data_IF_150233819710
#
_entry.id   IF_150233819710
#
_cell.length_a   1.000
_cell.length_b   1.000
_cell.length_c   1.000
_cell.angle_alpha   90.00
_cell.angle_beta   90.00
_cell.angle_gamma   90.00
#
_symmetry.space_group_name_H-M   'P 1'
#
loop_
_entity.id
_entity.type
_entity.pdbx_description
1 polymer ?
#
# COMPACT_ATOMS: atom_id res chain seq x y z
N UNK A 1 8.94 34.90 -15.00
CA UNK A 1 8.59 33.59 -15.13
C UNK A 1 7.76 33.23 -13.74
N UNK A 2 8.32 34.09 -12.69
CA UNK A 2 7.83 33.90 -11.50
C UNK A 2 5.81 33.82 -11.60
N UNK A 3 5.44 34.71 -12.46
CA UNK A 3 3.82 34.79 -12.18
C UNK A 3 3.24 33.83 -12.92
N UNK A 4 4.08 32.85 -13.88
CA UNK A 4 3.10 32.01 -14.15
C UNK A 4 3.35 30.47 -13.60
N UNK A 5 4.17 30.50 -12.79
CA UNK A 5 4.41 29.01 -11.41
C UNK A 5 3.18 29.62 -10.39
N UNK A 6 3.30 30.92 -10.02
CA UNK A 6 1.94 31.51 -8.97
C UNK A 6 0.72 30.47 -9.41
N UNK A 7 0.34 31.04 -10.77
CA UNK A 7 -1.03 30.77 -11.50
C UNK A 7 -0.98 29.68 -11.86
N UNK A 8 0.21 28.58 -11.83
CA UNK A 8 -0.23 27.19 -12.01
C UNK A 8 -0.07 26.75 -10.50
N UNK A 9 0.35 27.06 -9.80
CA UNK A 9 0.14 26.84 -8.42
C UNK A 9 -0.92 26.30 -7.55
N UNK A 10 -2.22 27.08 -7.93
CA UNK A 10 -3.54 26.60 -7.41
C UNK A 10 -4.20 26.71 -8.58
N UNK A 11 -3.68 26.43 -9.71
CA UNK A 11 -4.98 25.88 -11.11
C UNK A 11 -5.05 23.99 -10.86
N UNK A 12 -4.68 23.05 -10.20
CA UNK A 12 -5.03 21.74 -9.79
C UNK A 12 -5.97 21.93 -9.00
N UNK A 13 -6.00 23.16 -8.28
CA UNK A 13 -6.75 22.81 -7.20
C UNK A 13 -8.33 23.70 -7.88
N UNK A 14 -8.05 24.30 -8.53
CA UNK A 14 -9.37 24.94 -9.76
C UNK A 14 -10.30 23.91 -10.85
N UNK A 15 -9.57 23.10 -11.49
CA UNK A 15 -9.90 21.91 -11.96
C UNK A 15 -10.77 20.43 -10.90
N UNK A 16 -10.30 20.88 -9.90
CA UNK A 16 -10.46 19.77 -8.73
C UNK A 16 -12.05 20.03 -7.91
N UNK A 17 -12.24 21.58 -7.93
CA UNK A 17 -13.23 22.14 -7.56
C UNK A 17 -14.71 22.04 -8.86
N UNK A 18 -14.21 22.47 -10.04
CA UNK A 18 -15.15 22.05 -11.40
C UNK A 18 -15.43 20.76 -11.31
N UNK A 19 -14.66 19.80 -10.77
CA UNK A 19 -15.08 18.47 -11.05
C UNK A 19 -16.06 18.01 -10.20
N UNK A 20 -16.15 18.67 -8.55
CA UNK A 20 -17.00 18.47 -7.69
C UNK A 20 -17.98 19.20 -8.10
N UNK A 21 -17.92 20.60 -8.20
CA UNK A 21 -18.95 21.41 -8.43
C UNK A 21 -19.75 21.37 -9.61
N UNK A 22 -19.30 20.76 -11.13
CA UNK A 22 -19.81 20.58 -11.96
C UNK A 22 -20.00 22.09 -13.27
N UNK A 23 -20.65 23.16 -12.42
CA UNK A 23 -21.33 24.04 -13.01
C UNK A 23 -20.77 25.05 -12.97
N UNK A 24 -20.26 25.83 -13.92
CA UNK A 24 -19.54 27.24 -14.07
C UNK A 24 -19.90 28.25 -13.20
N UNK A 25 -21.19 28.53 -12.65
CA UNK A 25 -21.99 29.31 -12.12
C UNK A 25 -21.10 29.41 -10.96
N UNK A 26 -20.43 28.36 -10.15
CA UNK A 26 -19.99 28.40 -8.82
C UNK A 26 -17.87 28.97 -8.88
N UNK A 27 -17.96 29.81 -9.90
CA UNK A 27 -16.76 30.63 -10.39
C UNK A 27 -16.42 31.34 -8.89
N UNK A 28 -17.16 31.84 -8.53
CA UNK A 28 -17.11 32.69 -7.53
C UNK A 28 -16.74 31.76 -5.86
N UNK A 29 -16.89 30.81 -5.95
CA UNK A 29 -16.60 29.69 -5.15
C UNK A 29 -15.21 29.53 -4.83
N UNK A 30 -14.89 28.80 -6.41
CA UNK A 30 -13.37 28.70 -6.99
C UNK A 30 -12.81 29.67 -6.29
N UNK A 31 -12.90 31.21 -6.94
CA UNK A 31 -12.10 32.05 -6.58
C UNK A 31 -12.01 32.36 -5.24
N UNK A 32 -12.77 32.48 -4.04
CA UNK A 32 -12.35 32.62 -2.64
C UNK A 32 -12.51 31.82 -2.13
N UNK A 33 -12.10 30.07 -2.52
CA UNK A 33 -11.46 29.22 -2.09
C UNK A 33 -9.76 29.32 -2.38
N UNK A 34 -9.98 29.70 -4.00
CA UNK A 34 -8.40 30.10 -3.82
C UNK A 34 -7.60 31.06 -3.32
N UNK A 35 -8.38 32.17 -3.57
CA UNK A 35 -7.92 33.16 -2.03
C UNK A 35 -7.55 32.74 -0.82
N UNK A 36 -8.52 32.23 -0.12
CA UNK A 36 -8.19 31.58 1.31
C UNK A 36 -7.24 30.71 1.48
N UNK A 37 -6.95 30.06 0.55
CA UNK A 37 -5.70 28.61 0.34
C UNK A 37 -4.63 29.60 0.28
N UNK A 38 -4.49 30.54 -0.73
CA UNK A 38 -3.19 31.62 -1.03
C UNK A 38 -2.83 32.64 0.03
N UNK A 39 -3.91 33.20 0.75
CA UNK A 39 -3.77 33.38 1.99
C UNK A 39 -3.20 33.09 3.17
N UNK A 40 -3.64 31.23 3.23
CA UNK A 40 -3.23 30.60 4.06
C UNK A 40 -1.64 30.02 3.82
N UNK A 41 -1.39 30.10 2.82
CA UNK A 41 0.09 30.24 2.32
C UNK A 41 1.39 31.51 2.84
N UNK A 42 0.16 32.77 2.40
CA UNK A 42 1.39 33.69 2.89
C UNK A 42 1.43 34.31 4.68
N UNK A 43 0.43 33.41 4.99
CA UNK A 43 0.21 33.64 6.44
C UNK A 43 1.01 32.73 6.92
N UNK A 44 0.92 31.48 6.32
CA UNK A 44 2.15 30.61 7.22
C UNK A 44 3.74 30.85 7.03
N UNK A 45 3.85 31.48 5.53
CA UNK A 45 5.34 32.08 5.50
C UNK A 45 5.79 32.89 6.08
N UNK A 46 5.01 34.02 6.31
CA UNK A 46 5.10 35.30 7.07
C UNK A 46 5.50 35.22 8.81
N UNK A 47 4.69 33.91 9.36
CA UNK A 47 4.75 33.58 10.88
C UNK A 47 5.66 32.71 10.56
N UNK A 48 6.45 32.42 10.09
CA UNK A 48 7.89 31.38 10.45
C UNK A 48 7.14 29.86 10.27
N UNK A 49 5.97 29.32 9.61
CA UNK A 49 5.17 28.53 10.45
C UNK A 49 4.32 28.39 11.44
N UNK A 50 3.99 29.45 11.83
CA UNK A 50 3.65 29.36 13.40
C UNK A 50 4.35 29.97 14.20
N UNK A 51 5.45 30.00 13.92
CA UNK A 51 6.63 30.15 15.24
C UNK A 51 7.87 28.85 15.52
N UNK A 52 7.69 27.88 14.44
CA UNK A 52 8.59 26.82 14.23
C UNK A 52 9.87 27.74 13.73
N UNK A 53 9.81 28.81 12.99
CA UNK A 53 10.71 29.15 12.89
C UNK A 53 10.98 31.01 13.26
N UNK A 54 12.09 31.30 13.92
CA UNK A 54 12.81 32.55 14.52
C UNK A 54 12.46 33.77 13.90
N UNK A 55 11.77 33.65 12.59
CA UNK A 55 12.28 34.51 11.39
C UNK A 55 11.04 34.42 10.19
N UNK A 56 10.21 35.05 9.45
CA UNK A 56 9.24 35.32 8.17
C UNK A 56 10.33 34.39 7.36
N UNK A 57 10.05 33.60 6.67
CA UNK A 57 10.10 32.91 5.65
C UNK A 57 10.39 33.78 4.27
N UNK A 58 9.73 34.56 4.37
CA UNK A 58 9.22 35.84 3.48
C UNK A 58 8.20 37.23 3.73
N UNK A 59 8.89 38.39 3.26
CA UNK A 59 7.54 39.20 3.09
C UNK A 59 6.69 38.94 2.86
N UNK A 60 5.08 38.98 3.06
CA UNK A 60 3.98 38.85 2.36
C UNK A 60 3.67 39.28 0.96
N UNK A 61 3.78 38.93 0.42
CA UNK A 61 3.26 39.23 -1.52
C UNK A 61 2.16 39.06 -1.70
N UNK A 62 0.66 40.44 -2.14
CA UNK A 62 -0.16 40.43 -2.61
C UNK A 62 -0.58 39.92 -3.99
N UNK A 63 0.62 40.35 -4.57
CA UNK A 63 0.56 39.55 -6.60
C UNK A 63 0.67 38.36 -6.00
N UNK A 64 1.63 37.99 -5.19
CA UNK A 64 1.33 36.14 -5.20
C UNK A 64 0.14 35.86 -4.77
N UNK A 65 -0.58 36.78 -4.01
CA UNK A 65 -2.26 36.06 -3.79
C UNK A 65 -3.40 36.39 -4.71
N UNK A 66 -2.96 37.62 -5.64
CA UNK A 66 -3.64 37.52 -7.01
C UNK A 66 -3.45 36.21 -7.85
N UNK A 67 -2.15 36.25 -8.04
CA UNK A 67 -1.92 35.17 -9.12
C UNK A 67 -2.34 33.81 -9.19
N UNK A 68 -2.23 33.20 -7.67
CA UNK A 68 -2.60 32.12 -6.93
C UNK A 68 -4.06 32.59 -7.09
N UNK A 69 -4.82 33.19 -6.58
CA UNK A 69 -6.43 33.06 -6.39
C UNK A 69 -7.00 33.00 -8.21
N UNK A 70 -6.47 33.81 -9.24
CA UNK A 70 -6.73 33.40 -10.35
C UNK A 70 -6.24 32.15 -11.14
N UNK A 71 -4.97 31.76 -10.83
CA UNK A 71 -4.70 30.23 -11.23
C UNK A 71 -5.92 29.61 -10.76
N UNK A 72 -6.61 29.47 -8.96
CA UNK A 72 -7.51 28.84 -8.74
C UNK A 72 -8.57 28.81 -10.26
N UNK A 73 -9.37 30.04 -10.52
CA UNK A 73 -10.20 30.67 -11.46
C UNK A 73 -9.69 29.71 -12.44
N UNK A 74 -8.83 30.34 -13.40
CA UNK A 74 -8.07 29.68 -14.13
C UNK A 74 -8.27 27.85 -14.37
N UNK A 75 -8.11 27.55 -14.15
CA UNK A 75 -7.93 25.49 -13.62
C UNK A 75 -9.81 25.34 -13.35
N UNK A 76 -10.54 26.22 -12.95
CA UNK A 76 -11.68 26.15 -12.91
C UNK A 76 -12.51 26.23 -14.04
N UNK A 77 -11.99 27.51 -14.65
CA UNK A 77 -12.73 27.38 -16.54
C UNK A 77 -12.18 26.64 -17.07
N UNK A 78 -11.11 26.26 -17.33
CA UNK A 78 -10.34 25.52 -18.18
C UNK A 78 -10.73 23.49 -17.52
N UNK A 79 -11.09 23.77 -16.65
CA UNK A 79 -11.40 21.83 -16.71
C UNK A 79 -11.87 21.12 -17.16
N UNK A 80 -13.17 21.25 -18.00
CA UNK A 80 -13.82 20.64 -18.97
C UNK A 80 -12.84 20.19 -19.74
N UNK A 81 -11.94 21.16 -20.19
CA UNK A 81 -10.98 20.71 -21.43
C UNK A 81 -9.74 19.39 -20.44
N UNK A 82 -9.28 19.92 -19.41
CA UNK A 82 -8.17 18.71 -19.05
C UNK A 82 -9.26 17.37 -18.72
N UNK A 83 -10.24 17.73 -18.08
CA UNK A 83 -10.82 16.77 -17.62
C UNK A 83 -12.03 15.99 -18.74
N UNK A 84 -11.91 16.51 -19.76
CA UNK A 84 -12.40 15.42 -21.00
C UNK A 84 -11.46 14.55 -22.03
N UNK A 85 -9.76 14.63 -21.36
CA UNK A 85 -9.02 13.78 -21.39
C UNK A 85 -8.94 12.18 -20.23
N UNK A 86 -9.72 12.60 -19.13
CA UNK A 86 -10.24 11.34 -18.20
C UNK A 86 -11.58 10.91 -18.39
N UNK A 87 -11.18 9.46 -18.21
CA UNK A 87 -12.28 8.84 -18.16
C UNK A 87 -14.09 9.37 -17.52
N UNK A 88 -14.71 9.25 -18.21
CA UNK A 88 -16.10 10.38 -17.67
C UNK A 88 -16.42 9.00 -16.33
N UNK A 89 -17.30 10.08 -15.14
CA UNK A 89 -17.85 9.84 -14.14
C UNK A 89 -18.68 8.43 -14.50
N UNK A 90 -19.86 8.50 -15.20
CA UNK A 90 -20.15 7.58 -15.92
C UNK A 90 -20.05 6.33 -15.68
N UNK A 91 -19.09 6.21 -16.84
CA UNK A 91 -18.17 4.91 -16.95
C UNK A 91 -17.32 4.16 -15.75
N UNK A 92 -16.79 5.52 -14.98
CA UNK A 92 -16.14 4.81 -13.54
C UNK A 92 -17.05 4.68 -12.77
N UNK A 93 -18.63 5.06 -12.57
CA UNK A 93 -19.62 4.17 -11.62
C UNK A 93 -20.10 3.35 -12.37
N UNK A 94 -20.37 2.77 -13.33
CA UNK A 94 -20.75 1.23 -14.22
C UNK A 94 -19.67 0.17 -13.87
N UNK A 95 -18.45 0.80 -14.10
CA UNK A 95 -17.80 -0.31 -14.19
C UNK A 95 -17.54 -0.43 -12.66
N UNK A 96 -17.65 0.47 -11.58
CA UNK A 96 -18.16 0.02 -9.79
C UNK A 96 -19.35 -0.42 -10.00
N UNK A 97 -20.25 -0.32 -10.71
CA UNK A 97 -21.47 -1.16 -10.10
C UNK A 97 -20.97 -2.71 -10.56
N UNK A 98 -20.43 -2.36 -11.93
CA UNK A 98 -20.24 -4.24 -12.30
C UNK A 98 -19.04 -5.23 -11.28
N UNK A 99 -18.10 -4.07 -10.58
CA UNK A 99 -17.06 -4.48 -9.41
C UNK A 99 -17.72 -4.97 -8.06
N UNK A 100 -18.81 -4.23 -8.09
CA UNK A 100 -19.61 -4.36 -6.87
C UNK A 100 -20.39 -5.66 -7.16
N UNK A 101 -21.45 -5.58 -8.18
CA UNK A 101 -22.05 -7.34 -8.39
C UNK A 101 -20.66 -8.30 -8.62
N UNK A 102 -19.35 -8.24 -8.76
CA UNK A 102 -18.76 -9.05 -8.82
C UNK A 102 -18.31 -9.52 -7.23
N UNK A 103 -18.56 -10.68 -6.95
CA UNK A 103 -17.68 -11.18 -5.43
C UNK A 103 -16.24 -10.98 -5.22
N UNK A 104 -15.47 -10.54 -6.50
CA UNK A 104 -14.18 -10.31 -6.65
C UNK A 104 -13.36 -9.60 -5.38
N UNK A 105 -12.42 -10.09 -4.88
CA UNK A 105 -12.01 -8.76 -4.10
C UNK A 105 -10.59 -8.53 -4.51
N UNK A 106 -10.58 -7.29 -4.30
CA UNK A 106 -9.41 -6.47 -5.08
C UNK A 106 -7.96 -6.82 -4.66
N UNK A 107 -6.84 -7.48 -5.82
CA UNK A 107 -5.59 -8.00 -5.51
C UNK A 107 -5.06 -7.51 -4.36
N UNK A 108 -4.98 -5.90 -4.94
CA UNK A 108 -4.02 -4.83 -3.58
C UNK A 108 -4.93 -5.10 -1.95
N UNK A 109 -6.38 -5.33 -2.19
CA UNK A 109 -6.84 -5.39 -0.24
C UNK A 109 -6.49 -6.99 -0.14
N UNK A 110 -6.22 -7.76 -1.28
CA UNK A 110 -5.29 -8.89 -0.50
C UNK A 110 -4.05 -9.36 -0.19
N UNK A 111 -3.75 -8.38 -0.90
CA UNK A 111 -1.76 -8.48 -0.34
C UNK A 111 -1.77 -7.75 1.30
N UNK A 112 -2.72 -6.45 0.91
CA UNK A 112 -2.73 -5.44 2.35
C UNK A 112 -3.51 -6.28 3.53
N UNK A 113 -4.12 -7.07 3.37
CA UNK A 113 -4.83 -7.90 4.32
C UNK A 113 -3.16 -8.72 4.70
N UNK A 114 -2.57 -9.91 3.92
CA UNK A 114 -1.82 -10.55 4.07
C UNK A 114 -0.46 -9.31 4.61
N UNK A 115 -0.14 -8.25 4.23
CA UNK A 115 0.43 -7.07 4.82
C UNK A 115 0.29 -6.60 6.38
N UNK A 116 -0.89 -6.41 6.82
CA UNK A 116 -1.59 -5.98 8.32
C UNK A 116 -1.38 -7.61 8.94
N UNK A 117 -2.00 -8.72 8.53
CA UNK A 117 -1.57 -10.12 9.68
C UNK A 117 0.17 -10.06 9.38
N UNK A 118 0.90 -9.89 8.55
CA UNK A 118 2.62 -10.43 9.08
C UNK A 118 2.65 -9.44 10.03
N UNK A 119 2.53 -7.64 9.44
CA UNK A 119 2.90 -6.68 10.87
C UNK A 119 2.07 -6.80 12.02
N UNK A 120 1.20 -7.05 12.54
CA UNK A 120 0.63 -7.33 13.77
C UNK A 120 1.35 -8.74 14.40
N UNK A 121 2.41 -9.42 13.85
CA UNK A 121 2.98 -10.95 14.49
C UNK A 121 4.19 -9.78 14.92
N UNK A 122 4.90 -9.15 13.97
CA UNK A 122 5.83 -8.28 13.84
C UNK A 122 5.35 -7.27 15.34
N UNK A 123 4.60 -6.62 15.12
CA UNK A 123 4.26 -5.65 16.17
C UNK A 123 4.04 -6.28 17.63
N UNK A 124 3.48 -7.70 17.59
CA UNK A 124 3.52 -8.51 18.90
C UNK A 124 5.13 -8.69 19.57
N UNK A 125 5.63 -9.53 18.61
CA UNK A 125 6.60 -9.66 19.13
C UNK A 125 7.66 -8.14 19.88
N UNK A 126 7.57 -7.02 18.95
CA UNK A 126 8.22 -5.92 19.57
C UNK A 126 7.74 -5.19 20.81
N UNK A 127 6.19 -5.64 21.08
CA UNK A 127 5.90 -5.28 22.41
C UNK A 127 5.77 -6.35 23.27
N UNK A 128 6.02 -7.56 23.15
CA UNK A 128 5.84 -8.63 24.28
C UNK A 128 7.76 -8.84 24.91
N UNK A 129 8.02 -10.32 24.05
CA UNK A 129 9.16 -10.89 24.56
C UNK A 129 10.44 -9.78 24.06
N UNK A 130 10.40 -9.55 22.86
CA UNK A 130 10.99 -8.35 22.06
C UNK A 130 11.76 -7.00 22.55
N UNK A 131 10.93 -6.87 23.81
CA UNK A 131 11.18 -5.72 25.28
C UNK A 131 12.29 -6.26 25.81
N UNK A 132 12.49 -7.58 26.24
CA UNK A 132 13.13 -7.94 27.08
C UNK A 132 14.21 -8.83 26.73
N UNK A 133 14.16 -9.58 25.95
CA UNK A 133 15.11 -11.12 25.25
C UNK A 133 15.30 -10.23 23.76
N UNK A 134 16.63 -9.86 23.55
CA UNK A 134 17.46 -9.48 22.34
C UNK A 134 18.13 -10.75 22.25
N UNK A 135 17.32 -12.46 21.57
CA UNK A 135 17.92 -13.80 21.15
C UNK A 135 17.22 -13.83 19.81
N UNK A 136 17.90 -13.40 18.54
CA UNK A 136 17.59 -14.03 17.39
C UNK A 136 16.63 -15.79 16.89
N UNK A 137 17.13 -16.57 18.10
CA UNK A 137 16.28 -17.43 17.44
C UNK A 137 15.24 -17.64 17.92
N UNK A 138 15.13 -17.07 19.60
CA UNK A 138 13.75 -16.47 20.33
C UNK A 138 12.91 -15.86 19.93
N UNK A 139 13.00 -15.22 18.54
CA UNK A 139 12.55 -14.63 18.14
C UNK A 139 12.34 -15.11 17.26
N UNK A 140 12.74 -15.63 16.14
CA UNK A 140 12.38 -16.92 15.12
C UNK A 140 11.41 -17.66 15.45
N UNK A 141 11.60 -18.54 16.51
CA UNK A 141 10.82 -19.27 17.22
C UNK A 141 9.07 -18.59 17.14
N UNK A 142 8.86 -17.33 17.88
CA UNK A 142 8.02 -16.30 18.29
C UNK A 142 7.53 -15.99 17.06
N UNK A 143 7.94 -16.03 15.87
CA UNK A 143 7.54 -15.46 14.85
C UNK A 143 6.83 -16.23 13.65
N UNK A 144 7.70 -17.74 14.04
CA UNK A 144 7.46 -18.91 13.74
C UNK A 144 5.96 -19.63 14.17
N UNK A 145 5.76 -19.03 15.69
CA UNK A 145 4.35 -19.61 16.25
C UNK A 145 3.18 -18.33 15.96
N UNK A 146 3.56 -17.49 15.88
CA UNK A 146 2.57 -16.23 15.79
C UNK A 146 2.35 -16.19 13.75
N UNK A 147 3.14 -16.88 12.99
CA UNK A 147 2.80 -16.85 11.76
C UNK A 147 1.63 -18.49 11.58
N UNK A 148 1.57 -19.31 12.28
CA UNK A 148 1.06 -20.31 12.61
C UNK A 148 -0.32 -19.67 13.07
N UNK A 149 -0.61 -19.06 14.42
CA UNK A 149 -1.50 -19.03 15.02
C UNK A 149 -2.41 -17.80 14.04
N UNK A 150 -2.00 -17.27 13.39
CA UNK A 150 -2.62 -16.08 12.29
C UNK A 150 -3.32 -16.35 11.28
N UNK A 151 -1.85 -17.22 10.33
CA UNK A 151 -2.55 -17.72 9.42
C UNK A 151 -3.04 -19.06 9.20
N UNK A 152 -3.14 -19.41 10.27
CA UNK A 152 -3.76 -21.48 10.23
C UNK A 152 -4.75 -21.44 11.19
N UNK A 153 -4.69 -21.24 12.75
CA UNK A 153 -5.46 -21.32 13.77
C UNK A 153 -6.47 -20.49 13.87
N UNK A 154 -6.52 -18.77 13.81
CA UNK A 154 -7.21 -17.84 13.73
C UNK A 154 -8.33 -17.97 12.60
N UNK A 155 -8.08 -17.85 11.47
CA UNK A 155 -9.07 -18.08 10.34
C UNK A 155 -9.73 -19.80 10.50
N UNK A 156 -9.43 -20.41 10.58
CA UNK A 156 -10.33 -21.89 11.51
C UNK A 156 -11.06 -21.68 12.70
N UNK A 157 -10.93 -20.55 13.71
CA UNK A 157 -11.81 -20.01 14.30
C UNK A 157 -12.84 -19.31 14.35
N UNK A 158 -12.66 -18.35 12.84
CA UNK A 158 -13.35 -17.04 12.93
C UNK A 158 -13.60 -17.52 11.52
N UNK A 159 -13.96 -18.71 10.80
CA UNK A 159 -14.47 -18.98 9.45
C UNK A 159 -14.06 -18.55 8.01
N UNK A 160 -12.85 -18.42 8.35
CA UNK A 160 -11.80 -17.34 7.04
C UNK A 160 -11.62 -16.50 7.00
N UNK A 161 -11.72 -15.88 8.34
CA UNK A 161 -11.33 -14.35 8.49
C UNK A 161 -9.94 -14.14 9.23
N UNK A 162 -9.54 -13.27 9.10
CA UNK A 162 -8.53 -12.48 9.29
C UNK A 162 -8.27 -11.47 10.07
N UNK A 163 -7.27 -10.80 11.00
CA UNK A 163 -7.34 -9.49 11.22
C UNK A 163 -7.72 -8.82 9.85
N UNK A 164 -6.44 -8.89 8.80
CA UNK A 164 -6.17 -8.13 7.81
C UNK A 164 -7.50 -8.43 6.66
N UNK A 165 -8.14 -9.87 6.64
CA UNK A 165 -9.29 -9.50 6.21
C UNK A 165 -10.82 -8.71 6.54
N UNK A 166 -10.67 -8.71 7.90
CA UNK A 166 -11.68 -8.34 8.23
C UNK A 166 -11.42 -6.45 8.28
N UNK A 167 -10.59 -6.12 8.31
CA UNK A 167 -10.15 -4.72 8.08
C UNK A 167 -10.87 -4.42 6.51
N UNK A 168 -10.52 -5.37 5.99
CA UNK A 168 -10.48 -5.06 4.39
C UNK A 168 -11.37 -5.40 4.00
N UNK A 169 -13.24 -6.06 4.60
CA UNK A 169 -14.36 -6.59 4.71
C UNK A 169 -14.00 -7.31 3.32
N UNK A 170 -13.07 -8.91 3.93
CA UNK A 170 -13.87 -10.02 2.93
C UNK A 170 -13.44 -11.18 4.08
N UNK A 171 -13.29 -12.36 3.16
CA UNK A 171 -13.64 -13.60 4.05
C UNK A 171 -12.75 -14.88 2.51
N UNK A 172 -11.95 -15.61 3.28
CA UNK A 172 -11.83 -16.67 2.92
C UNK A 172 -12.44 -17.69 3.12
N UNK A 173 -13.01 -17.86 1.66
CA UNK A 173 -13.97 -19.41 1.01
C UNK A 173 -13.40 -20.48 0.22
N UNK A 174 -13.74 -21.48 -0.10
CA UNK A 174 -13.47 -22.68 -0.67
C UNK A 174 -14.17 -22.11 -2.22
N UNK A 175 -13.90 -23.39 -3.19
CA UNK A 175 -14.70 -22.69 -4.78
C UNK A 175 -15.80 -22.92 -4.96
N UNK A 176 -16.53 -23.56 -3.45
CA UNK A 176 -17.88 -23.49 -3.46
C UNK A 176 -18.85 -22.53 -2.55
N UNK A 177 -17.87 -21.76 -1.74
CA UNK A 177 -18.00 -20.34 -1.07
C UNK A 177 -18.69 -20.87 0.25
N UNK A 178 -18.03 -21.91 0.94
CA UNK A 178 -17.80 -22.67 2.20
C UNK A 178 -16.84 -22.32 2.96
N UNK A 179 -16.80 -22.56 4.35
CA UNK A 179 -15.79 -21.76 5.24
C UNK A 179 -14.94 -23.17 4.31
N UNK A 180 -13.41 -22.09 4.40
CA UNK A 180 -11.99 -23.72 3.78
C UNK A 180 -11.84 -24.89 4.43
N UNK A 181 -11.81 -25.56 4.21
CA UNK A 181 -11.25 -27.06 4.94
C UNK A 181 -9.56 -26.55 5.67
N UNK A 182 -8.90 -26.96 6.43
CA UNK A 182 -8.17 -27.18 7.49
C UNK A 182 -7.16 -27.24 6.17
N UNK A 183 -7.01 -28.22 5.15
CA UNK A 183 -6.07 -28.56 4.63
C UNK A 183 -5.28 -27.64 3.48
N UNK A 184 -6.46 -26.33 3.16
CA UNK A 184 -6.51 -25.85 2.49
C UNK A 184 -5.63 -24.48 3.07
N UNK A 185 -5.91 -24.27 4.61
CA UNK A 185 -5.77 -23.42 4.80
C UNK A 185 -4.24 -23.46 5.42
N UNK A 186 -4.17 -24.61 5.56
CA UNK A 186 -2.54 -25.37 6.27
C UNK A 186 -1.94 -24.93 4.72
N UNK A 187 -1.92 -25.58 3.71
CA UNK A 187 -1.95 -25.19 2.22
C UNK A 187 -1.19 -23.76 2.12
N UNK A 188 -2.62 -22.52 2.31
CA UNK A 188 -2.10 -21.36 1.89
C UNK A 188 -0.75 -21.22 3.15
N UNK A 189 -0.69 -21.08 4.20
CA UNK A 189 -0.22 -20.91 5.23
C UNK A 189 1.14 -21.09 4.66
N UNK A 190 1.27 -22.67 4.39
CA UNK A 190 2.71 -22.71 3.79
C UNK A 190 3.31 -22.24 2.60
N UNK A 191 2.30 -21.95 2.02
CA UNK A 191 2.93 -21.45 0.75
C UNK A 191 3.47 -19.46 1.16
N UNK A 192 2.69 -18.82 1.63
CA UNK A 192 3.06 -17.66 2.55
C UNK A 192 4.40 -17.65 3.68
N UNK A 193 4.47 -19.08 4.27
CA UNK A 193 5.87 -19.35 5.22
C UNK A 193 7.06 -19.55 4.39
N UNK A 194 7.28 -20.33 3.34
CA UNK A 194 8.00 -20.93 2.71
C UNK A 194 9.36 -19.79 2.34
N UNK A 195 8.65 -18.97 1.34
CA UNK A 195 9.84 -17.72 0.61
C UNK A 195 10.44 -16.75 2.25
N UNK A 196 9.59 -16.93 3.04
CA UNK A 196 10.41 -16.33 4.58
C UNK A 196 11.23 -16.78 4.98
N UNK A 197 11.11 -18.68 5.08
CA UNK A 197 11.80 -19.08 6.09
C UNK A 197 13.00 -19.80 4.95
N UNK A 198 13.02 -19.98 3.96
CA UNK A 198 13.88 -20.41 3.10
C UNK A 198 14.93 -19.19 3.03
N UNK A 199 14.89 -17.71 3.17
CA UNK A 199 15.51 -16.46 2.90
C UNK A 199 16.17 -16.37 4.15
N UNK A 200 15.34 -16.94 5.49
CA UNK A 200 16.11 -16.61 6.96
C UNK A 200 17.14 -18.19 7.07
N UNK A 201 16.98 -19.10 6.19
CA UNK A 201 17.94 -20.23 6.35
C UNK A 201 18.95 -20.16 5.82
N UNK A 202 18.62 -19.74 4.37
CA UNK A 202 19.92 -18.89 3.28
C UNK A 202 20.92 -18.48 3.93
N UNK A 203 20.14 -17.23 4.66
CA UNK A 203 20.99 -16.02 5.33
C UNK A 203 22.22 -16.52 6.27
N UNK A 204 20.99 -17.79 7.60
CA UNK A 204 22.18 -18.25 8.07
C UNK A 204 23.65 -18.89 7.88
N UNK A 205 23.25 -19.25 6.63
CA UNK A 205 24.43 -20.31 5.71
C UNK A 205 25.35 -19.22 5.43
N UNK A 206 24.84 -17.91 4.87
CA UNK A 206 26.16 -16.61 4.55
C UNK A 206 26.51 -16.07 5.83
N UNK A 207 26.07 -16.51 7.16
CA UNK A 207 26.39 -15.40 8.37
C UNK A 207 27.95 -15.95 8.86
N UNK A 208 28.29 -17.37 8.05
CA UNK A 208 29.28 -17.49 8.95
C UNK A 208 30.62 -16.76 8.27
N UNK A 209 31.74 -16.13 9.34
CA UNK A 209 32.16 -15.63 9.16
C UNK A 209 33.76 -16.67 8.74
N UNK A 210 34.37 -16.35 7.83
CA UNK A 210 35.46 -17.31 7.18
C UNK A 210 37.24 -16.47 7.15
N UNK A 211 37.58 -17.13 8.17
CA UNK A 211 39.14 -16.21 7.45
C UNK A 211 39.45 -16.39 6.10
N UNK A 212 39.92 -15.00 5.61
CA UNK A 212 40.11 -14.78 4.32
C UNK A 212 41.72 -15.98 3.82
N UNK A 213 42.06 -16.28 4.91
CA UNK A 213 43.05 -17.06 4.23
C UNK A 213 42.85 -18.86 4.89
N UNK A 214 41.65 -19.14 4.60
CA UNK A 214 41.18 -20.19 4.93
C UNK A 214 40.54 -20.61 3.28
N UNK A 215 41.26 -22.10 3.49
CA UNK A 215 40.93 -22.88 1.98
C UNK A 215 39.30 -23.09 1.67
N UNK A 216 38.64 -23.16 2.57
CA UNK A 216 37.11 -22.87 2.64
C UNK A 216 36.54 -21.05 1.84
N UNK A 217 37.20 -20.45 2.25
CA UNK A 217 36.59 -18.78 1.75
C UNK A 217 36.72 -18.64 0.41
N UNK A 218 37.07 -19.13 -0.68
CA UNK A 218 36.63 -18.89 -2.04
C UNK A 218 35.32 -19.57 -1.93
N UNK A 219 35.01 -21.23 -1.34
CA UNK A 219 33.65 -21.92 -1.68
C UNK A 219 32.75 -21.17 -1.00
N UNK A 220 32.84 -20.21 0.28
CA UNK A 220 31.98 -19.68 0.92
C UNK A 220 31.69 -18.13 -0.31
N UNK A 221 32.67 -17.50 -0.67
CA UNK A 221 32.41 -16.25 -1.54
C UNK A 221 31.56 -17.15 -2.92
N UNK A 222 31.42 -17.75 -3.18
CA UNK A 222 30.59 -18.21 -4.30
C UNK A 222 29.19 -19.01 -3.75
N UNK A 223 29.42 -19.24 -2.68
CA UNK A 223 27.71 -19.79 -2.04
C UNK A 223 26.82 -18.31 -1.72
N UNK A 224 27.66 -17.30 -1.42
CA UNK A 224 27.44 -16.14 -0.89
C UNK A 224 26.51 -15.59 -1.92
N UNK A 225 27.32 -15.59 -3.21
CA UNK A 225 27.36 -14.92 -4.07
C UNK A 225 25.49 -16.29 -4.93
N UNK A 226 25.80 -17.25 -4.78
CA UNK A 226 24.90 -17.75 -5.56
C UNK A 226 23.48 -17.75 -4.41
N UNK A 227 23.50 -17.98 -3.58
CA UNK A 227 22.81 -17.42 -2.34
C UNK A 227 21.77 -16.02 -2.63
N UNK A 228 22.88 -15.21 -2.75
CA UNK A 228 21.99 -13.79 -3.24
C UNK A 228 21.63 -13.55 -4.36
N UNK A 229 21.91 -14.42 -5.41
CA UNK A 229 21.14 -14.55 -6.18
C UNK A 229 19.87 -14.97 -6.85
N UNK A 230 19.79 -16.64 -6.01
CA UNK A 230 18.46 -16.91 -6.01
C UNK A 230 18.17 -16.21 -5.19
N UNK A 231 18.10 -15.47 -3.73
CA UNK A 231 16.87 -14.53 -3.30
C UNK A 231 16.39 -13.91 -4.06
N UNK A 232 16.70 -12.92 -4.73
CA UNK A 232 16.57 -11.48 -5.82
C UNK A 232 16.17 -12.47 -6.63
N UNK A 233 16.11 -13.53 -7.80
CA UNK A 233 15.35 -14.15 -8.64
C UNK A 233 14.28 -14.58 -8.10
N UNK A 234 14.23 -15.13 -6.82
CA UNK A 234 12.81 -15.89 -5.68
C UNK A 234 12.20 -14.48 -5.71
N UNK A 235 12.58 -13.44 -5.30
CA UNK A 235 11.89 -12.14 -4.69
C UNK A 235 11.27 -11.66 -5.98
N UNK A 236 12.08 -11.46 -6.59
CA UNK A 236 11.62 -10.80 -8.29
C UNK A 236 10.57 -11.47 -8.83
N UNK A 237 10.36 -12.80 -9.10
CA UNK A 237 9.21 -14.06 -9.79
C UNK A 237 8.43 -13.59 -8.47
N UNK A 238 8.09 -13.12 -7.21
CA UNK A 238 6.74 -12.71 -6.59
C UNK A 238 6.75 -11.70 -6.93
N UNK A 239 7.53 -11.11 -6.81
CA UNK A 239 6.63 -9.23 -7.60
C UNK A 239 6.46 -8.97 -8.63
N UNK A 240 7.24 -9.96 -9.80
CA UNK A 240 6.20 -9.94 -11.16
C UNK A 240 4.90 -10.66 -10.98
N UNK A 241 4.91 -11.72 -10.44
CA UNK A 241 3.68 -12.43 -10.04
C UNK A 241 2.71 -11.51 -9.92
N UNK A 242 2.96 -10.98 -8.34
CA UNK A 242 2.01 -9.89 -7.55
C UNK A 242 1.49 -8.53 -8.85
N UNK A 243 2.41 -7.99 -9.70
CA UNK A 243 2.44 -6.89 -10.54
C UNK A 243 1.38 -7.33 -11.70
N UNK A 244 1.85 -8.63 -11.94
CA UNK A 244 0.39 -9.54 -13.35
C UNK A 244 -0.56 -9.81 -12.51
N UNK A 245 -0.73 -9.93 -11.25
CA UNK A 245 -2.66 -10.20 -10.68
C UNK A 245 -2.81 -9.02 -10.55
N UNK A 246 -2.21 -7.62 -10.02
CA UNK A 246 -2.72 -6.50 -9.97
C UNK A 246 -3.00 -5.73 -11.03
N UNK A 247 -2.65 -5.89 -12.06
CA UNK A 247 -2.87 -6.00 -13.64
C UNK A 247 -4.14 -6.49 -14.17
N UNK A 248 -4.46 -7.82 -13.47
CA UNK A 248 -5.35 -8.52 -14.06
C UNK A 248 -6.86 -8.27 -13.31
N UNK A 249 -6.51 -7.46 -12.37
CA UNK A 249 -7.69 -7.10 -11.34
C UNK A 249 -8.85 -7.87 -10.82
N UNK A 250 -7.59 -9.01 -10.25
CA UNK A 250 -8.79 -9.92 -9.69
C UNK A 250 -9.25 -11.10 -10.50
N UNK A 251 -8.84 -11.07 -11.73
CA UNK A 251 -9.52 -12.31 -12.20
C UNK A 251 -8.91 -13.59 -12.09
N UNK A 252 -7.68 -13.26 -11.68
CA UNK A 252 -6.81 -14.29 -11.44
C UNK A 252 -6.21 -14.08 -9.79
N UNK A 253 -6.15 -15.66 -8.86
CA UNK A 253 -6.06 -15.64 -7.38
C UNK A 253 -4.23 -15.24 -7.52
N UNK A 254 -3.68 -15.17 -6.41
CA UNK A 254 -2.17 -15.02 -5.79
C UNK A 254 -1.88 -16.45 -6.17
N UNK A 255 -0.60 -16.75 -6.06
CA UNK A 255 0.29 -17.73 -6.22
C UNK A 255 -0.66 -18.66 -4.36
N UNK A 256 -0.56 -18.30 -3.40
CA UNK A 256 -0.60 -18.84 -1.98
C UNK A 256 -2.46 -19.51 -2.02
N UNK A 257 -3.12 -18.85 -2.82
CA UNK A 257 -4.45 -18.98 -2.64
C UNK A 257 -4.76 -19.65 -4.22
N UNK A 258 -4.05 -19.87 -4.99
CA UNK A 258 -4.13 -20.81 -6.21
C UNK A 258 -3.72 -22.29 -5.54
N UNK A 259 -2.32 -22.26 -5.25
CA UNK A 259 -1.61 -23.78 -4.69
C UNK A 259 -2.91 -23.93 -3.26
N UNK A 260 -3.67 -23.44 -2.63
CA UNK A 260 -4.80 -24.03 -1.26
C UNK A 260 -6.08 -23.99 -2.09
N UNK A 261 -6.45 -23.96 -3.29
CA UNK A 261 -7.74 -23.83 -4.26
C UNK A 261 -8.65 -22.79 -3.24
N UNK A 262 -7.90 -21.82 -2.41
CA UNK A 262 -8.87 -20.75 -1.62
C UNK A 262 -9.41 -19.59 -2.63
N UNK A 263 -10.48 -18.75 -2.38
CA UNK A 263 -10.73 -17.92 -3.26
C UNK A 263 -11.24 -16.97 -2.29
N UNK A 264 -10.76 -15.47 -2.52
CA UNK A 264 -11.16 -15.01 -1.04
C UNK A 264 -12.61 -14.00 -1.36
N UNK A 265 -13.24 -14.36 -1.01
CA UNK A 265 -14.77 -13.21 -1.49
C UNK A 265 -14.84 -12.26 -0.32
N UNK A 266 -15.94 -10.98 -1.29
CA UNK A 266 -16.46 -10.09 -0.04
C UNK A 266 -17.32 -10.00 0.74
N UNK A 267 -17.66 -9.79 1.49
CA UNK A 267 -18.54 -9.93 2.85
C UNK A 267 -19.80 -9.84 2.26
N UNK A 268 -20.89 -10.15 2.27
CA UNK A 268 -21.80 -10.19 1.72
C UNK A 268 -23.01 -9.35 3.16
N UNK A 269 -22.41 -8.57 3.44
CA UNK A 269 -23.46 -8.12 4.92
C UNK A 269 -24.59 -7.33 4.07
#
# INVERSE_FOLDING_TARGET
MQAAFNILLLLPLGVYLRYFLQNKHYWKRALGLGFGLSLFFEITQVTGIYGIYNCPYRIFDVDDLILNSTGALFGFLIAPMILALFPSKKNLLVKRDKIQESQVVRPLAQLLAVFIDFMLVYISWSLTLGLFISNEMVEFIYKTAGFLVVYFIVPLLWDGKTAGTGILRFELTDSEGDVPKWQAMFKRMFALFVPWVLSAFLNILTAIELDMNSEMYVYHVWLTVAVFGFLVIMWMVLVIHAIYIISKKGKRTFYYDYASGITPRKDLD
#
